data_IF_816410540357
#
_entry.id   IF_816410540357
#
_cell.length_a   1.000
_cell.length_b   1.000
_cell.length_c   1.000
_cell.angle_alpha   90.00
_cell.angle_beta   90.00
_cell.angle_gamma   90.00
#
_symmetry.space_group_name_H-M   'P 1'
#
loop_
_entity.id
_entity.type
_entity.pdbx_description
1 polymer ?
#
# COMPACT_ATOMS: atom_id res chain seq x y z
N UNK A 1 5.64 24.12 8.19
CA UNK A 1 5.64 22.84 6.91
C UNK A 1 4.72 22.14 7.02
N UNK A 2 3.67 21.57 5.99
CA UNK A 2 2.57 21.11 5.96
C UNK A 2 3.24 19.75 4.91
N UNK A 3 3.01 19.22 5.94
CA UNK A 3 2.92 17.47 5.41
C UNK A 3 1.99 16.62 4.64
N UNK A 4 1.71 15.66 4.13
CA UNK A 4 1.21 14.52 4.05
C UNK A 4 1.68 13.17 3.23
N UNK A 5 1.70 12.32 4.23
CA UNK A 5 2.27 10.93 4.00
C UNK A 5 0.77 10.04 3.59
N UNK A 6 0.75 9.66 2.34
CA UNK A 6 -0.14 8.89 2.13
C UNK A 6 0.00 7.29 1.96
N UNK A 7 -0.47 6.40 2.79
CA UNK A 7 -0.39 5.14 3.04
C UNK A 7 -0.82 4.21 2.35
N UNK A 8 -0.96 3.41 1.44
CA UNK A 8 -1.78 2.59 0.30
C UNK A 8 -1.97 1.38 0.71
N UNK A 9 -3.14 1.38 0.88
CA UNK A 9 -4.04 0.07 1.55
C UNK A 9 -4.69 -0.87 0.49
N UNK A 10 -4.06 -2.00 0.37
CA UNK A 10 -5.22 -3.19 -0.50
C UNK A 10 -6.02 -3.88 0.27
N UNK A 11 -5.44 -4.28 1.35
CA UNK A 11 -6.39 -4.95 2.64
C UNK A 11 -6.53 -4.24 3.83
N UNK A 12 -7.44 -5.13 4.11
CA UNK A 12 -7.60 -4.42 5.70
C UNK A 12 -6.42 -4.67 6.34
N UNK A 13 -6.11 -3.43 7.16
CA UNK A 13 -4.89 -3.54 7.93
C UNK A 13 -4.93 -2.15 8.84
N UNK A 14 -3.84 -2.90 9.72
CA UNK A 14 -3.87 -1.41 10.96
C UNK A 14 -3.50 -0.08 10.43
N UNK A 15 -4.10 0.83 10.84
CA UNK A 15 -3.98 1.98 10.31
C UNK A 15 -3.64 3.29 11.54
N UNK A 16 -1.87 3.85 11.40
CA UNK A 16 -1.37 4.14 12.21
C UNK A 16 -1.86 5.93 12.63
N UNK A 17 -2.18 5.92 13.70
CA UNK A 17 -3.10 7.39 14.01
C UNK A 17 -1.97 8.40 13.64
N UNK A 18 -1.95 9.51 13.10
CA UNK A 18 -1.64 10.42 12.81
C UNK A 18 -2.03 11.32 11.85
N UNK A 19 -1.64 13.04 12.37
CA UNK A 19 -2.26 14.22 11.59
C UNK A 19 -1.79 13.89 9.80
N UNK A 20 -0.69 13.82 9.94
CA UNK A 20 0.02 13.28 8.97
C UNK A 20 0.24 12.64 8.24
N UNK A 21 -0.49 11.42 8.65
CA UNK A 21 -0.18 10.10 7.61
C UNK A 21 -2.00 9.78 7.32
N UNK A 22 -1.62 9.70 5.71
CA UNK A 22 -3.05 9.84 4.93
C UNK A 22 -3.57 8.34 4.58
N UNK A 23 -4.52 7.46 5.57
CA UNK A 23 -4.67 6.13 4.27
C UNK A 23 -5.84 6.30 3.36
N UNK A 24 -5.12 5.86 2.25
CA UNK A 24 -6.04 5.54 0.95
C UNK A 24 -5.62 4.14 0.49
N UNK A 25 -7.22 3.76 0.39
CA UNK A 25 -7.47 2.23 -0.12
C UNK A 25 -7.31 2.57 -1.75
N UNK A 26 -6.08 1.30 -2.10
CA UNK A 26 -6.19 1.27 -4.01
C UNK A 26 -7.33 -0.07 -4.47
N UNK A 27 -6.91 -0.03 -5.76
CA UNK A 27 -7.78 -0.51 -6.33
C UNK A 27 -9.40 -0.65 -5.71
N UNK A 28 -9.59 0.31 -4.86
CA UNK A 28 -11.46 0.49 -4.81
C UNK A 28 -12.05 0.03 -5.74
N UNK A 29 -11.74 0.22 -7.01
CA UNK A 29 -12.97 -0.01 -8.70
C UNK A 29 -13.04 -1.37 -8.74
N UNK A 30 -11.92 -1.66 -8.08
CA UNK A 30 -12.02 -3.88 -8.22
C UNK A 30 -12.63 -4.23 -6.97
N UNK A 31 -12.55 -3.94 -6.12
CA UNK A 31 -13.02 -4.42 -4.54
C UNK A 31 -14.65 -4.62 -4.03
N UNK A 32 -15.01 -5.34 -3.37
CA UNK A 32 -15.95 -5.60 -3.26
C UNK A 32 -16.57 -5.46 -1.91
N UNK A 33 -14.97 -4.73 -0.90
CA UNK A 33 -15.13 -4.23 -0.10
C UNK A 33 -14.53 -2.74 0.83
N UNK A 34 -15.18 -1.84 0.50
CA UNK A 34 -14.54 -0.73 1.17
C UNK A 34 -14.21 0.05 2.40
N UNK A 35 -13.07 0.28 2.93
CA UNK A 35 -12.86 0.57 4.37
C UNK A 35 -13.08 1.95 4.60
N UNK A 36 -13.70 1.90 5.43
CA UNK A 36 -13.95 3.21 6.19
C UNK A 36 -12.70 3.74 6.86
N UNK A 37 -13.28 5.30 7.09
CA UNK A 37 -12.24 5.87 7.38
C UNK A 37 -10.45 6.52 6.57
N UNK A 38 -10.81 5.67 5.51
CA UNK A 38 -9.65 5.31 4.30
C UNK A 38 -10.35 6.55 2.99
N UNK A 39 -9.23 7.51 2.44
CA UNK A 39 -9.91 7.50 1.13
C UNK A 39 -9.41 6.77 0.04
N UNK A 40 -10.16 7.06 -0.90
CA UNK A 40 -10.67 5.78 -2.15
C UNK A 40 -9.75 6.43 -3.44
N UNK A 41 -9.20 5.81 -3.79
CA UNK A 41 -8.94 6.13 -5.02
C UNK A 41 -9.37 5.55 -6.22
N UNK A 42 -10.93 5.30 -6.21
CA UNK A 42 -11.40 5.20 -7.06
C UNK A 42 -12.46 6.47 -7.10
N UNK A 43 -12.52 7.54 -6.57
CA UNK A 43 -13.26 8.72 -6.62
C UNK A 43 -13.04 9.84 -7.90
N UNK A 44 -13.51 10.65 -8.21
CA UNK A 44 -12.66 11.96 -9.33
C UNK A 44 -12.55 11.31 -10.45
N UNK A 45 -11.08 12.14 -11.00
CA UNK A 45 -10.30 11.54 -11.90
C UNK A 45 -9.50 10.81 -11.62
N UNK A 46 -9.59 9.20 -12.59
CA UNK A 46 -8.83 7.92 -11.46
C UNK A 46 -8.25 6.75 -12.46
N UNK A 47 -7.55 6.29 -12.06
CA UNK A 47 -7.11 5.06 -12.62
C UNK A 47 -7.21 3.56 -11.69
N UNK A 48 -8.23 3.89 -10.99
CA UNK A 48 -8.16 2.66 -9.93
C UNK A 48 -8.66 1.03 -10.58
N UNK A 49 -9.42 0.99 -11.20
CA UNK A 49 -9.66 -0.17 -12.47
C UNK A 49 -8.10 -0.47 -12.80
N UNK A 50 -7.07 -0.28 -12.95
CA UNK A 50 -6.28 -0.55 -13.46
C UNK A 50 -4.97 -0.97 -12.40
N UNK A 51 -5.61 -0.40 -10.91
CA UNK A 51 -4.69 -1.36 -10.07
C UNK A 51 -4.19 -2.46 -9.96
N UNK A 52 -4.35 -3.37 -10.79
CA UNK A 52 -3.30 -4.81 -10.99
C UNK A 52 -2.14 -5.00 -12.19
N UNK A 53 -2.53 -3.14 -13.10
CA UNK A 53 -0.86 -2.81 -13.47
C UNK A 53 -0.17 -2.51 -12.77
N UNK A 54 -0.69 -1.04 -12.34
CA UNK A 54 -0.09 0.05 -11.43
C UNK A 54 0.20 -0.15 -10.02
N UNK A 55 -0.32 -1.08 -9.96
CA UNK A 55 -0.27 -0.93 -8.28
C UNK A 55 -1.20 -0.21 -7.33
N UNK A 56 0.41 0.33 -6.15
CA UNK A 56 0.08 1.35 -5.29
C UNK A 56 0.32 2.64 -6.16
N UNK A 57 0.75 2.74 -7.38
CA UNK A 57 0.49 4.29 -8.11
C UNK A 57 -0.83 4.77 -8.74
N UNK A 58 -1.57 3.50 -8.27
CA UNK A 58 -3.29 4.45 -8.35
C UNK A 58 -3.77 4.95 -7.26
N UNK A 59 -3.00 4.97 -6.58
CA UNK A 59 -3.25 6.24 -5.18
C UNK A 59 -2.22 7.17 -5.45
N UNK A 60 -1.36 7.18 -5.91
CA UNK A 60 -0.28 8.35 -6.26
C UNK A 60 -1.25 9.13 -6.92
N UNK A 61 -1.53 8.38 -8.14
CA UNK A 61 -2.40 9.61 -9.62
C UNK A 61 -3.55 9.94 -8.90
N UNK A 62 -4.44 9.53 -8.03
CA UNK A 62 -5.66 9.91 -7.68
C UNK A 62 -5.22 11.32 -6.37
N UNK A 63 -3.88 10.86 -5.43
CA UNK A 63 -3.57 11.73 -4.75
C UNK A 63 -3.52 13.35 -6.10
N UNK A 64 -2.44 13.37 -6.97
CA UNK A 64 -2.80 14.39 -7.93
C UNK A 64 -3.24 14.63 -8.77
N UNK A 65 -4.46 14.26 -8.80
CA UNK A 65 -5.43 14.66 -9.71
C UNK A 65 -6.62 15.04 -8.84
N UNK A 66 -6.83 15.11 -7.81
CA UNK A 66 -8.01 14.85 -6.67
C UNK A 66 -7.29 16.02 -5.34
N UNK A 67 -6.90 15.09 -4.86
CA UNK A 67 -6.44 16.06 -3.50
C UNK A 67 -5.94 17.45 -3.48
N UNK A 68 -6.19 18.01 -2.67
CA UNK A 68 -6.30 19.71 -2.46
C UNK A 68 -4.45 19.57 -1.72
N UNK A 69 -3.42 20.00 -3.01
CA UNK A 69 -2.53 20.63 -3.07
C UNK A 69 -1.53 22.29 -2.71
N UNK A 70 -2.82 23.09 -2.76
CA UNK A 70 -2.84 24.28 -2.14
C UNK A 70 -1.37 24.74 -1.17
N UNK A 71 -2.14 24.06 -0.15
CA UNK A 71 -1.42 24.56 1.28
C UNK A 71 -0.17 23.27 1.67
N UNK A 72 0.27 22.67 0.99
CA UNK A 72 1.20 21.40 1.10
C UNK A 72 2.90 21.74 0.89
N UNK A 73 3.52 21.54 1.55
CA UNK A 73 4.97 22.12 1.66
C UNK A 73 5.86 19.99 0.73
N UNK A 74 5.10 19.03 1.57
CA UNK A 74 5.65 18.02 0.93
C UNK A 74 4.67 17.41 0.57
N UNK A 75 4.97 16.38 -0.08
CA UNK A 75 3.67 14.89 -0.27
C UNK A 75 4.90 13.88 -0.38
N UNK A 76 4.17 13.09 0.47
CA UNK A 76 4.84 11.52 0.57
C UNK A 76 4.00 10.39 -0.01
N UNK A 77 4.50 9.37 0.16
CA UNK A 77 4.07 7.42 -0.34
C UNK A 77 4.68 6.93 0.66
N UNK A 78 4.14 5.67 1.09
CA UNK A 78 4.45 4.73 2.10
C UNK A 78 3.69 3.68 1.50
N UNK A 79 3.54 2.40 2.11
CA UNK A 79 2.66 1.50 2.38
C UNK A 79 1.74 0.86 3.56
N UNK A 80 1.41 -0.03 3.54
CA UNK A 80 0.48 -0.41 5.07
C UNK A 80 1.59 -1.52 5.37
N UNK A 81 2.44 -1.96 5.19
CA UNK A 81 3.55 -2.82 5.77
C UNK A 81 4.89 -2.39 5.49
N UNK A 82 4.98 -1.14 4.94
CA UNK A 82 6.56 -0.27 4.42
C UNK A 82 6.69 1.04 4.47
N UNK A 83 7.50 1.51 5.98
CA UNK A 83 7.01 2.38 6.57
C UNK A 83 8.76 2.90 6.53
N UNK A 84 8.98 4.76 6.46
CA UNK A 84 9.83 5.20 6.78
C UNK A 84 10.29 4.97 8.26
N UNK A 85 11.61 4.60 8.82
CA UNK A 85 11.91 4.76 10.59
C UNK A 85 12.23 5.98 10.84
N UNK A 86 11.24 7.05 11.48
CA UNK A 86 11.55 8.19 11.96
C UNK A 86 12.36 8.03 12.84
N UNK A 87 11.60 7.44 13.74
CA UNK A 87 12.13 6.62 14.90
C UNK A 87 13.11 5.93 15.36
N UNK A 88 13.91 6.62 16.22
CA UNK A 88 15.61 5.96 16.38
C UNK A 88 14.85 4.77 17.13
N UNK A 89 15.34 3.34 16.55
CA UNK A 89 15.33 2.22 17.19
C UNK A 89 16.59 1.38 17.30
N UNK A 90 17.40 1.29 18.45
CA UNK A 90 18.43 0.91 18.84
C UNK A 90 18.64 -0.16 18.89
N UNK A 91 17.36 -1.22 18.95
CA UNK A 91 17.79 -2.58 19.15
C UNK A 91 18.11 -3.14 17.12
N UNK A 92 19.22 -4.36 17.32
CA UNK A 92 19.47 -5.40 16.24
C UNK A 92 18.33 -5.83 15.73
N UNK A 93 18.20 -5.36 14.36
CA UNK A 93 17.05 -6.21 13.59
C UNK A 93 18.12 -6.58 12.22
N UNK A 94 17.09 -7.57 12.08
CA UNK A 94 17.46 -8.56 10.56
C UNK A 94 16.62 -7.78 9.64
N UNK A 95 17.35 -8.04 8.06
CA UNK A 95 16.73 -7.11 7.14
C UNK A 95 15.81 -7.76 6.34
N UNK A 96 14.92 -7.35 5.79
CA UNK A 96 13.86 -8.08 4.69
C UNK A 96 14.71 -8.30 3.04
N UNK A 97 15.50 -7.29 2.39
CA UNK A 97 16.55 -7.78 1.72
C UNK A 97 17.44 -7.92 2.20
N UNK A 98 18.44 -9.17 1.74
CA UNK A 98 19.79 -9.04 1.61
C UNK A 98 20.80 -8.01 1.86
N UNK A 99 21.54 -7.95 2.90
CA UNK A 99 22.66 -6.67 3.02
C UNK A 99 21.75 -5.16 2.86
N UNK A 100 20.24 -4.67 3.23
CA UNK A 100 19.60 -3.76 2.87
C UNK A 100 19.46 -3.19 3.99
N UNK A 101 19.09 -2.38 4.24
CA UNK A 101 18.56 -0.88 5.56
C UNK A 101 17.60 -1.28 5.79
N UNK A 102 16.57 -2.19 5.31
CA UNK A 102 15.18 -2.57 5.14
C UNK A 102 15.45 -3.50 6.49
N UNK A 103 14.89 -2.74 7.71
CA UNK A 103 14.62 -3.56 8.97
C UNK A 103 13.08 -4.48 8.96
N UNK A 104 13.32 -6.03 9.48
CA UNK A 104 12.11 -6.49 9.76
C UNK A 104 11.37 -6.64 11.71
N UNK A 105 10.04 -6.14 11.38
CA UNK A 105 9.49 -6.07 12.61
C UNK A 105 8.54 -7.29 12.18
N UNK A 106 7.95 -8.08 13.14
CA UNK A 106 7.45 -9.21 13.38
C UNK A 106 6.25 -8.41 13.33
N UNK A 107 5.79 -7.58 14.33
CA UNK A 107 4.58 -6.94 15.16
C UNK A 107 5.15 -6.02 15.24
N UNK A 108 3.21 -4.92 15.39
CA UNK A 108 3.15 -3.42 15.90
C UNK A 108 2.98 -3.65 17.35
N UNK A 109 4.86 -3.34 18.02
CA UNK A 109 4.52 -3.01 19.36
C UNK A 109 4.63 -1.41 19.43
N UNK A 110 4.15 -0.64 21.06
CA UNK A 110 4.10 0.31 21.21
C UNK A 110 5.75 1.24 20.82
N UNK A 111 6.78 0.87 20.95
CA UNK A 111 8.29 1.56 20.11
C UNK A 111 7.47 1.68 18.68
N UNK A 112 7.00 0.54 17.79
CA UNK A 112 6.76 0.78 16.60
C UNK A 112 5.63 2.00 16.21
N UNK A 113 4.60 2.12 16.95
CA UNK A 113 3.30 3.14 16.87
C UNK A 113 4.53 4.78 17.12
N UNK A 114 5.21 4.75 17.80
CA UNK A 114 5.89 6.20 18.27
C UNK A 114 6.56 6.21 16.64
N UNK A 115 6.73 5.41 15.77
CA UNK A 115 7.19 5.66 14.91
C UNK A 115 6.63 7.47 13.94
N UNK A 116 5.01 7.04 14.19
CA UNK A 116 4.20 7.84 13.26
C UNK A 116 4.09 9.20 14.71
N UNK A 117 4.36 9.34 15.01
CA UNK A 117 4.45 10.98 15.90
C UNK A 117 4.64 11.88 15.09
N UNK A 118 3.71 13.09 15.21
CA UNK A 118 3.87 14.28 14.36
C UNK A 118 4.83 14.79 14.52
N UNK A 119 5.71 15.12 15.76
CA UNK A 119 7.20 15.85 15.97
C UNK A 119 8.33 14.98 15.63
N UNK A 120 8.22 13.79 15.78
CA UNK A 120 9.07 13.19 14.96
C UNK A 120 9.34 12.79 13.54
N UNK A 121 8.37 12.77 12.77
CA UNK A 121 8.39 12.82 11.51
C UNK A 121 8.82 13.88 11.04
N UNK A 122 7.99 15.26 11.81
CA UNK A 122 8.37 16.49 10.86
C UNK A 122 10.23 16.87 11.09
N UNK A 123 10.21 16.18 12.24
CA UNK A 123 12.11 16.77 12.85
C UNK A 123 13.14 16.02 11.27
N UNK A 124 12.66 14.65 10.95
CA UNK A 124 12.82 13.49 9.67
C UNK A 124 13.37 14.65 8.57
N UNK A 125 12.13 15.31 8.36
CA UNK A 125 12.10 15.86 7.19
C UNK A 125 12.96 17.07 6.67
N UNK A 126 12.71 17.85 7.84
CA UNK A 126 14.20 18.57 8.18
C UNK A 126 14.37 20.01 6.31
N UNK A 127 15.38 20.01 6.32
CA UNK A 127 15.46 21.35 5.22
C UNK A 127 15.79 20.57 3.47
N UNK A 128 15.62 18.96 3.24
CA UNK A 128 15.75 18.23 2.28
C UNK A 128 14.94 18.46 1.47
N UNK A 129 14.95 18.27 0.19
CA UNK A 129 13.97 18.42 -1.01
C UNK A 129 12.94 16.88 -1.25
N UNK A 130 14.10 15.85 -1.16
CA UNK A 130 13.81 14.48 -1.50
C UNK A 130 14.16 13.42 -0.53
N UNK A 131 13.17 13.03 0.32
CA UNK A 131 13.61 11.69 1.29
C UNK A 131 12.96 10.32 0.88
N UNK A 132 13.65 9.44 0.63
CA UNK A 132 13.91 8.24 0.00
C UNK A 132 14.59 7.07 0.77
N UNK A 133 13.64 6.07 0.90
CA UNK A 133 14.55 4.82 1.40
C UNK A 133 15.97 4.64 0.51
N UNK A 134 16.49 3.91 1.76
CA UNK A 134 18.23 3.76 1.17
C UNK A 134 18.20 2.84 0.10
N UNK A 135 19.06 3.53 -1.40
CA UNK A 135 19.04 2.64 -2.46
C UNK A 135 19.50 1.32 -2.01
N UNK A 136 19.08 0.32 -2.83
CA UNK A 136 19.37 -1.31 -3.12
C UNK A 136 20.35 -1.29 -3.96
N UNK A 137 21.34 -1.74 -3.55
CA UNK A 137 22.25 -2.15 -4.65
C UNK A 137 21.84 -3.45 -4.70
N UNK A 138 22.19 -3.14 -6.59
CA UNK A 138 21.37 -4.32 -6.98
C UNK A 138 22.20 -5.60 -7.68
N UNK A 139 23.74 -4.98 -7.04
CA UNK A 139 24.74 -6.55 -7.24
C UNK A 139 24.52 -7.71 -5.99
N UNK A 140 23.33 -6.83 -5.32
CA UNK A 140 22.38 -8.28 -4.19
C UNK A 140 21.39 -9.00 -5.15
N UNK A 141 20.99 -8.41 -5.78
CA UNK A 141 19.88 -9.03 -6.22
C UNK A 141 20.30 -10.12 -7.35
N UNK A 142 19.68 -11.57 -7.24
CA UNK A 142 19.77 -12.78 -7.61
C UNK A 142 20.65 -12.46 -9.11
N UNK A 143 20.34 -11.84 -9.76
CA UNK A 143 20.76 -11.20 -11.33
C UNK A 143 21.65 -10.15 -11.62
N UNK A 144 22.42 -9.86 -9.74
CA UNK A 144 23.22 -8.92 -10.34
C UNK A 144 23.01 -7.22 -11.00
N UNK A 145 22.36 -6.97 -12.23
CA UNK A 145 22.03 -5.77 -12.95
C UNK A 145 20.21 -5.63 -12.44
N UNK A 146 19.78 -4.64 -12.81
CA UNK A 146 18.37 -3.67 -12.65
C UNK A 146 17.56 -4.55 -13.96
N UNK A 147 17.90 -4.12 -15.03
CA UNK A 147 17.39 -5.13 -16.16
C UNK A 147 17.53 -6.95 -16.20
N UNK A 148 17.94 -7.29 -15.95
CA UNK A 148 18.39 -8.56 -15.50
C UNK A 148 17.50 -8.98 -14.74
N UNK A 149 17.44 -8.80 -13.21
CA UNK A 149 16.64 -9.20 -12.50
C UNK A 149 15.27 -8.78 -12.20
N UNK A 150 14.86 -7.55 -13.38
CA UNK A 150 13.56 -7.61 -14.09
C UNK A 150 13.11 -8.69 -14.99
N UNK A 151 14.04 -8.92 -15.95
CA UNK A 151 13.17 -9.84 -16.73
C UNK A 151 13.52 -11.20 -16.02
N UNK A 152 13.93 -11.33 -15.21
CA UNK A 152 13.71 -12.65 -14.04
C UNK A 152 12.92 -12.74 -12.93
N UNK A 153 12.02 -11.44 -12.96
CA UNK A 153 10.73 -11.69 -12.36
C UNK A 153 9.33 -12.37 -12.90
N UNK A 154 9.12 -13.53 -12.00
CA UNK A 154 8.06 -14.22 -13.04
C UNK A 154 6.87 -13.45 -13.43
N UNK A 155 6.53 -13.76 -14.43
CA UNK A 155 5.68 -13.05 -15.33
C UNK A 155 6.20 -11.22 -16.25
N UNK A 156 7.36 -11.05 -15.83
CA UNK A 156 7.83 -10.27 -16.56
C UNK A 156 8.71 -9.94 -18.15
N UNK A 157 8.65 -9.38 -18.59
CA UNK A 157 9.22 -9.64 -20.02
C UNK A 157 9.95 -8.31 -20.32
N UNK A 158 11.17 -8.69 -20.30
CA UNK A 158 12.79 -8.22 -20.36
C UNK A 158 12.34 -6.72 -21.68
N UNK A 159 11.59 -6.64 -22.50
CA UNK A 159 11.11 -6.25 -23.39
C UNK A 159 10.73 -4.83 -23.01
N UNK A 160 9.93 -5.33 -22.10
CA UNK A 160 8.76 -3.80 -21.33
C UNK A 160 9.76 -3.23 -20.35
N UNK A 161 11.38 -3.39 -20.13
CA UNK A 161 11.80 -2.68 -19.43
C UNK A 161 13.20 -1.93 -20.67
N UNK A 162 13.26 -2.76 -21.59
CA UNK A 162 13.51 -1.74 -22.64
C UNK A 162 12.98 -0.97 -23.89
N UNK A 163 11.29 -1.15 -23.83
CA UNK A 163 10.63 -0.67 -24.03
C UNK A 163 10.58 1.04 -23.28
N UNK A 164 10.50 1.14 -22.35
CA UNK A 164 10.56 2.47 -21.08
C UNK A 164 11.55 2.91 -20.91
N UNK A 165 12.80 2.97 -21.31
CA UNK A 165 14.12 3.32 -21.60
C UNK A 165 13.52 4.03 -22.92
N UNK A 166 13.44 3.17 -23.88
CA UNK A 166 12.92 4.05 -25.46
C UNK A 166 12.06 5.04 -24.82
N UNK A 167 11.00 5.25 -24.21
CA UNK A 167 9.77 5.98 -24.17
C UNK A 167 10.67 6.98 -23.67
N UNK A 168 11.25 6.58 -22.22
CA UNK A 168 11.72 7.90 -21.77
C UNK A 168 13.25 9.01 -22.51
N UNK A 169 13.73 7.89 -23.09
CA UNK A 169 14.62 9.32 -23.92
C UNK A 169 14.22 9.54 -25.43
N UNK A 170 12.75 9.08 -25.69
CA UNK A 170 12.11 10.01 -26.94
C UNK A 170 11.16 10.82 -26.27
N UNK A 171 10.78 11.07 -25.14
CA UNK A 171 10.16 11.96 -24.61
C UNK A 171 10.49 13.00 -23.66
N UNK A 172 11.63 12.69 -22.99
CA UNK A 172 12.73 12.96 -22.08
C UNK A 172 13.93 12.81 -22.72
N UNK A 173 14.58 12.87 -24.02
CA UNK A 173 15.80 13.32 -24.28
C UNK A 173 17.27 13.88 -23.75
N UNK A 174 16.78 15.02 -22.35
CA UNK A 174 17.56 15.77 -21.74
C UNK A 174 17.87 14.66 -20.49
N UNK A 175 16.60 13.52 -20.25
CA UNK A 175 17.48 12.13 -19.37
C UNK A 175 18.61 11.46 -19.61
N UNK A 176 19.19 11.54 -21.17
CA UNK A 176 19.91 10.46 -21.15
C UNK A 176 21.16 10.48 -20.42
N UNK A 177 22.04 11.16 -19.41
CA UNK A 177 22.74 11.02 -18.56
C UNK A 177 22.44 10.44 -17.15
N UNK A 178 20.90 10.78 -16.88
CA UNK A 178 20.63 10.27 -15.93
C UNK A 178 20.17 8.38 -16.22
N UNK A 179 19.56 8.24 -17.16
CA UNK A 179 19.56 6.99 -18.02
C UNK A 179 20.70 5.95 -17.97
N UNK A 180 21.76 6.18 -18.27
CA UNK A 180 23.14 6.13 -18.61
C UNK A 180 23.87 5.82 -16.92
N UNK A 181 23.99 6.45 -16.43
CA UNK A 181 23.82 6.35 -14.59
C UNK A 181 23.47 5.70 -14.28
N UNK A 182 21.45 5.20 -14.50
CA UNK A 182 21.27 4.30 -14.11
C UNK A 182 21.36 2.99 -14.69
N UNK A 183 21.47 2.56 -15.66
CA UNK A 183 21.92 1.41 -15.98
C UNK A 183 23.46 1.29 -15.78
N UNK A 184 24.08 1.93 -15.18
CA UNK A 184 25.87 1.91 -15.04
C UNK A 184 25.44 1.65 -13.19
N UNK A 185 25.04 2.30 -12.61
CA UNK A 185 24.81 2.65 -11.34
C UNK A 185 23.70 1.57 -10.61
N UNK A 186 24.51 0.44 -10.01
CA UNK A 186 23.79 -0.70 -9.78
C UNK A 186 23.29 -0.19 -7.94
N UNK A 187 21.99 0.80 -8.39
CA UNK A 187 21.71 0.99 -7.35
C UNK A 187 19.84 1.37 -7.60
N UNK A 188 19.18 1.04 -6.95
CA UNK A 188 17.67 0.82 -6.83
C UNK A 188 16.77 1.87 -5.96
N UNK A 189 15.68 2.44 -6.35
CA UNK A 189 15.44 3.23 -5.30
C UNK A 189 14.01 2.29 -4.66
N UNK A 190 13.51 0.89 -4.45
CA UNK A 190 12.30 -0.13 -4.60
C UNK A 190 11.51 0.81 -3.98
N UNK A 191 10.57 -0.45 -4.01
CA UNK A 191 8.87 0.11 -3.33
C UNK A 191 8.38 1.72 -3.83
N UNK A 192 8.70 2.60 -4.84
CA UNK A 192 8.21 3.61 -5.11
C UNK A 192 7.57 4.51 -3.97
N UNK A 193 8.36 4.59 -2.65
CA UNK A 193 8.33 5.03 -1.55
C UNK A 193 9.21 6.26 -1.42
N UNK A 194 8.60 7.59 -0.94
CA UNK A 194 9.25 8.47 -1.38
C UNK A 194 8.55 9.87 -0.17
N UNK A 195 9.40 10.95 0.33
CA UNK A 195 9.02 11.99 0.52
C UNK A 195 9.40 13.19 -0.12
N UNK A 196 8.61 14.07 -1.24
CA UNK A 196 9.11 15.24 -1.68
C UNK A 196 8.37 16.05 -1.54
N UNK A 197 9.23 17.40 -1.66
CA UNK A 197 8.16 18.96 -1.89
C UNK A 197 7.43 18.74 -2.88
N UNK A 198 6.43 19.69 -2.88
CA UNK A 198 5.34 19.31 -3.48
C UNK A 198 5.78 19.78 -5.01
N UNK A 199 6.53 20.69 -5.56
CA UNK A 199 6.77 21.08 -6.98
C UNK A 199 7.32 19.70 -7.54
N UNK A 200 8.44 19.01 -6.77
CA UNK A 200 9.07 17.41 -7.12
C UNK A 200 7.73 16.19 -7.37
N UNK A 201 7.03 16.23 -6.44
CA UNK A 201 5.83 15.77 -6.72
C UNK A 201 5.05 15.45 -7.22
N UNK A 202 4.33 16.98 -8.22
CA UNK A 202 3.77 17.40 -9.29
C UNK A 202 4.86 16.86 -10.63
N UNK A 203 5.97 17.52 -10.40
CA UNK A 203 7.11 17.23 -11.70
C UNK A 203 7.13 15.64 -12.26
N UNK A 204 7.57 14.77 -10.52
CA UNK A 204 7.42 13.10 -10.64
C UNK A 204 6.40 12.93 -11.71
N UNK A 205 5.32 13.28 -10.91
CA UNK A 205 4.31 12.41 -11.36
C UNK A 205 3.66 12.73 -12.99
N UNK A 206 3.89 13.96 -12.98
CA UNK A 206 3.73 14.34 -14.90
C UNK A 206 5.07 12.98 -15.66
N UNK A 207 6.04 13.35 -14.75
CA UNK A 207 7.29 12.40 -15.61
C UNK A 207 6.41 10.85 -15.72
N UNK A 208 6.03 10.57 -14.60
CA UNK A 208 6.13 8.91 -14.31
C UNK A 208 4.66 8.60 -15.16
N UNK A 209 3.41 9.23 -15.13
CA UNK A 209 2.41 8.96 -15.39
C UNK A 209 2.19 9.09 -17.06
N UNK A 210 3.14 10.37 -17.72
CA UNK A 210 3.37 10.30 -18.86
C UNK A 210 3.86 8.98 -19.76
N UNK A 211 4.66 8.23 -18.84
CA UNK A 211 5.74 7.31 -19.84
C UNK A 211 4.91 5.92 -19.49
N UNK A 212 4.26 5.95 -18.06
CA UNK A 212 3.35 4.61 -17.71
C UNK A 212 2.04 4.37 -18.67
N UNK A 213 1.54 5.81 -19.39
CA UNK A 213 0.39 5.64 -20.11
C UNK A 213 0.67 5.08 -21.34
N UNK A 214 1.88 5.47 -22.18
CA UNK A 214 2.43 4.65 -23.26
C UNK A 214 2.93 3.46 -23.10
N UNK A 215 3.62 3.12 -22.13
CA UNK A 215 3.86 1.86 -21.92
C UNK A 215 2.16 0.70 -22.07
N UNK A 216 1.68 1.57 -20.98
CA UNK A 216 0.17 0.80 -21.29
C UNK A 216 -0.59 0.61 -22.41
N UNK A 217 -0.43 1.72 -23.11
CA UNK A 217 -1.05 1.46 -24.39
C UNK A 217 -0.04 0.67 -25.49
N UNK A 218 0.77 0.90 -25.89
CA UNK A 218 1.56 -0.49 -26.36
C UNK A 218 2.00 -1.59 -26.15
N UNK A 219 2.14 -2.01 -24.87
CA UNK A 219 1.88 -3.48 -24.23
C UNK A 219 0.32 -4.05 -24.58
N UNK A 220 0.11 -4.96 -24.90
CA UNK A 220 -0.82 -5.78 -24.69
C UNK A 220 -0.54 -7.04 -24.16
N UNK A 221 -1.40 -6.48 -22.35
CA UNK A 221 -1.45 -7.19 -21.67
C UNK A 221 -2.20 -8.32 -21.59
N UNK A 222 -3.52 -8.35 -22.57
CA UNK A 222 -4.30 -9.00 -22.67
C UNK A 222 -4.05 -11.18 -22.15
N UNK A 223 -2.99 -10.84 -22.78
CA UNK A 223 -2.10 -12.25 -22.65
C UNK A 223 -1.60 -12.56 -21.38
N UNK A 224 -1.75 -11.88 -20.45
CA UNK A 224 -0.58 -12.16 -19.49
C UNK A 224 -1.78 -12.55 -18.36
N UNK A 225 -1.00 -13.53 -17.29
CA UNK A 225 -1.66 -13.88 -16.40
C UNK A 225 -1.97 -12.68 -15.30
N UNK A 226 -3.12 -13.66 -14.47
CA UNK A 226 -3.41 -12.45 -13.15
C UNK A 226 -2.23 -12.05 -12.34
N UNK A 227 -1.40 -12.95 -12.14
CA UNK A 227 -0.28 -12.72 -11.09
C UNK A 227 0.71 -11.89 -12.11
N UNK A 228 0.77 -11.82 -13.01
CA UNK A 228 2.02 -10.96 -13.83
C UNK A 228 1.66 -9.68 -14.15
N UNK A 229 0.35 -9.27 -13.95
CA UNK A 229 -0.13 -8.07 -14.62
C UNK A 229 0.62 -6.65 -14.04
N UNK A 230 1.02 -6.89 -13.20
CA UNK A 230 1.94 -5.77 -12.09
C UNK A 230 3.35 -5.50 -12.47
N UNK A 231 3.36 -5.54 -13.82
CA UNK A 231 4.42 -4.89 -14.42
C UNK A 231 4.63 -3.20 -14.55
N UNK A 232 3.51 -2.26 -14.52
CA UNK A 232 3.72 -0.95 -14.72
C UNK A 232 3.99 -0.28 -13.10
N UNK A 233 3.96 -1.56 -12.15
CA UNK A 233 4.37 -1.26 -10.85
C UNK A 233 5.85 -1.20 -10.79
N UNK A 234 6.49 -2.73 -11.18
CA UNK A 234 7.72 -2.38 -10.84
C UNK A 234 8.58 -1.44 -12.09
N UNK A 235 7.87 -0.87 -13.33
CA UNK A 235 8.79 -0.30 -14.30
C UNK A 235 8.55 1.25 -13.18
N UNK A 236 7.21 1.39 -12.26
CA UNK A 236 7.72 2.59 -11.74
C UNK A 236 8.78 2.66 -10.90
N UNK A 237 8.91 1.53 -10.05
CA UNK A 237 10.34 1.81 -9.18
C UNK A 237 11.69 1.82 -9.97
N UNK A 238 11.57 1.42 -11.04
CA UNK A 238 12.82 1.66 -12.76
C UNK A 238 12.87 3.76 -12.67
N UNK A 239 11.62 3.72 -12.70
CA UNK A 239 11.26 5.35 -13.29
C UNK A 239 11.55 6.42 -12.09
N UNK A 240 11.14 6.14 -10.99
CA UNK A 240 11.26 6.77 -9.51
C UNK A 240 13.08 6.84 -9.87
N UNK A 241 13.69 5.74 -9.99
CA UNK A 241 15.06 5.44 -9.69
C UNK A 241 15.99 6.74 -10.89
N UNK A 242 15.30 6.59 -12.20
CA UNK A 242 15.92 7.34 -12.90
C UNK A 242 15.75 8.88 -12.62
N UNK A 243 14.14 9.68 -12.20
CA UNK A 243 13.68 10.56 -11.79
C UNK A 243 14.95 10.99 -10.59
N UNK A 244 15.23 10.61 -10.12
CA UNK A 244 15.97 10.86 -8.82
C UNK A 244 17.57 10.78 -9.19
N UNK A 245 17.53 10.22 -10.05
CA UNK A 245 19.47 10.35 -10.60
C UNK A 245 19.29 11.68 -11.36
N UNK A 246 18.35 11.95 -12.02
CA UNK A 246 18.33 13.27 -12.74
C UNK A 246 18.34 14.07 -11.92
N UNK A 247 17.47 14.38 -10.52
CA UNK A 247 17.37 15.42 -9.69
C UNK A 247 18.45 15.31 -9.30
N UNK A 248 19.22 14.31 -8.58
CA UNK A 248 20.63 14.18 -8.08
C UNK A 248 21.53 15.15 -8.86
N UNK A 249 21.94 14.47 -10.08
CA UNK A 249 22.94 15.42 -11.23
C UNK A 249 22.66 17.18 -11.04
N UNK A 250 21.39 17.66 -10.86
CA UNK A 250 20.78 18.46 -10.88
C UNK A 250 20.55 19.41 -9.39
N UNK A 251 21.83 18.90 -8.38
CA UNK A 251 21.55 19.55 -7.09
C UNK A 251 20.34 18.94 -6.21
N UNK A 252 19.55 18.53 -6.30
CA UNK A 252 18.53 18.60 -5.33
C UNK A 252 18.98 17.52 -4.52
N UNK A 253 18.56 18.08 -2.99
CA UNK A 253 19.14 17.73 -1.71
C UNK A 253 18.37 16.55 -1.56
N UNK A 254 19.15 15.39 -1.15
CA UNK A 254 18.57 13.70 -1.09
C UNK A 254 18.96 13.39 0.01
N UNK A 255 17.73 13.08 0.91
CA UNK A 255 17.95 12.54 2.10
C UNK A 255 17.62 10.59 1.98
N UNK A 256 18.36 9.57 2.17
CA UNK A 256 18.06 8.56 2.47
C UNK A 256 17.62 8.44 3.77
N UNK A 257 17.02 7.21 3.95
CA UNK A 257 16.47 6.37 5.24
C UNK A 257 16.42 5.20 5.72
N UNK A 258 15.93 4.58 6.72
CA UNK A 258 15.89 3.20 6.47
C UNK A 258 14.82 3.00 6.78
N UNK A 259 13.83 1.95 5.70
CA UNK A 259 12.56 1.63 6.26
C UNK A 259 12.59 0.37 6.92
N UNK A 260 10.48 0.15 7.49
CA UNK A 260 10.99 -1.10 8.43
C UNK A 260 10.16 -2.11 6.97
N UNK A 261 10.19 -3.18 6.96
CA UNK A 261 9.08 -4.00 6.77
C UNK A 261 8.62 -4.92 7.63
N UNK A 262 6.74 -4.56 7.83
CA UNK A 262 6.17 -5.29 8.89
C UNK A 262 5.45 -6.49 8.55
N UNK A 263 6.06 -7.63 9.27
CA UNK A 263 5.41 -8.85 8.63
C UNK A 263 3.83 -9.41 9.15
N UNK A 264 3.99 -8.35 10.38
CA UNK A 264 2.22 -8.77 10.55
C UNK A 264 1.93 -7.30 10.87
N UNK A 265 0.60 -7.02 10.20
CA UNK A 265 -0.01 -6.09 10.02
C UNK A 265 -1.64 -5.73 10.26
N UNK A 266 -2.14 -7.02 11.07
CA UNK A 266 -3.18 -7.19 11.60
C UNK A 266 -3.75 -6.04 12.53
N UNK A 267 -4.74 -6.03 12.26
CA UNK A 267 -5.98 -5.47 13.18
C UNK A 267 -5.69 -5.92 14.72
N UNK A 268 -5.12 -5.87 15.54
CA UNK A 268 -5.66 -6.16 17.51
C UNK A 268 -6.78 -5.68 16.92
N UNK A 269 -7.86 -7.19 17.41
CA UNK A 269 -9.19 -7.26 17.81
C UNK A 269 -9.54 -6.48 18.98
N UNK A 270 -8.70 -6.35 20.09
CA UNK A 270 -9.20 -5.89 21.14
C UNK A 270 -9.36 -4.47 21.37
N UNK A 271 -8.80 -3.50 19.84
CA UNK A 271 -8.90 -2.12 19.70
C UNK A 271 -10.11 -2.32 18.91
N UNK A 272 -11.17 -2.99 18.04
CA UNK A 272 -12.32 -2.78 18.27
C UNK A 272 -13.44 -2.19 19.26
N UNK A 273 -14.04 -1.45 19.06
CA UNK A 273 -14.88 -0.81 19.91
C UNK A 273 -16.43 -1.70 19.55
N UNK A 274 -16.33 -2.30 21.10
CA UNK A 274 -17.46 -2.96 20.84
C UNK A 274 -18.52 -2.07 21.62
N UNK A 275 -20.25 -2.55 21.32
CA UNK A 275 -21.23 -2.08 22.39
C UNK A 275 -20.91 -1.89 23.70
N UNK A 276 -21.46 -1.58 24.25
CA UNK A 276 -21.64 -1.46 25.67
C UNK A 276 -23.04 -2.22 26.42
N UNK A 277 -23.20 -3.00 25.09
CA UNK A 277 -24.36 -4.10 25.23
C UNK A 277 -24.08 -5.09 26.08
N UNK A 278 -24.95 -5.80 27.19
CA UNK A 278 -24.28 -6.46 28.41
C UNK A 278 -24.23 -8.36 28.15
N UNK A 279 -24.88 -8.40 26.91
CA UNK A 279 -24.58 -9.62 26.33
C UNK A 279 -23.64 -9.78 24.85
N UNK A 280 -23.08 -10.61 24.98
CA UNK A 280 -22.00 -10.46 23.55
C UNK A 280 -22.39 -11.83 23.14
N UNK A 281 -22.44 -12.35 22.25
CA UNK A 281 -22.54 -13.96 21.27
C UNK A 281 -20.59 -13.44 19.98
N UNK A 282 -20.25 -14.41 20.41
CA UNK A 282 -18.91 -14.57 19.85
C UNK A 282 -18.69 -15.74 18.35
N UNK A 283 -18.80 -15.71 17.20
CA UNK A 283 -18.98 -16.92 16.72
C UNK A 283 -17.65 -16.83 15.70
N UNK A 284 -16.96 -17.72 15.27
CA UNK A 284 -15.95 -17.98 14.57
C UNK A 284 -16.04 -18.99 13.24
N UNK A 285 -16.15 -18.30 11.61
CA UNK A 285 -16.63 -19.07 10.61
C UNK A 285 -15.01 -18.89 9.64
N UNK A 286 -14.61 -19.95 9.32
CA UNK A 286 -14.25 -20.33 7.83
C UNK A 286 -14.89 -20.73 6.54
N UNK A 287 -15.38 -19.79 5.97
CA UNK A 287 -15.57 -20.03 4.68
C UNK A 287 -14.36 -20.75 3.80
N UNK A 288 -15.47 -21.90 3.31
CA UNK A 288 -13.93 -22.84 2.40
C UNK A 288 -15.40 -22.93 1.23
N UNK A 289 -14.52 -23.83 0.47
CA UNK A 289 -15.30 -23.75 -1.38
C UNK A 289 -16.35 -25.19 -0.49
N UNK A 290 -17.31 -25.21 -0.75
CA UNK A 290 -18.42 -26.27 -0.36
C UNK A 290 -19.33 -25.70 0.17
N UNK A 291 -20.48 -26.34 0.74
CA UNK A 291 -21.96 -26.63 1.44
C UNK A 291 -21.29 -25.90 2.75
N UNK A 292 -20.53 -25.84 3.54
CA UNK A 292 -19.69 -25.63 5.08
C UNK A 292 -20.38 -24.49 5.39
N UNK A 293 -20.73 -23.61 4.43
CA UNK A 293 -21.17 -22.38 4.68
C UNK A 293 -22.51 -21.58 5.26
N UNK A 294 -23.61 -22.57 4.77
CA UNK A 294 -24.98 -22.58 5.71
C UNK A 294 -24.95 -22.87 6.82
N UNK A 295 -23.72 -23.43 7.55
CA UNK A 295 -23.99 -23.68 8.91
C UNK A 295 -23.71 -22.65 9.51
N UNK A 296 -23.02 -21.24 9.13
CA UNK A 296 -23.07 -19.89 9.79
C UNK A 296 -24.32 -19.39 9.81
N UNK A 297 -25.05 -19.44 8.75
CA UNK A 297 -26.72 -18.44 8.31
C UNK A 297 -27.80 -19.78 9.19
N UNK A 298 -27.49 -20.95 9.24
CA UNK A 298 -28.55 -21.61 10.47
C UNK A 298 -28.23 -21.26 11.78
N UNK A 299 -26.95 -21.53 11.87
CA UNK A 299 -26.60 -21.20 13.15
C UNK A 299 -27.19 -19.44 14.10
N UNK A 300 -27.04 -19.09 12.94
CA UNK A 300 -27.55 -17.42 13.01
C UNK A 300 -28.94 -17.33 13.24
N UNK A 301 -29.31 -17.74 12.15
CA UNK A 301 -31.37 -17.92 12.61
C UNK A 301 -32.06 -18.60 14.16
N UNK A 302 -31.20 -19.38 14.07
CA UNK A 302 -31.46 -20.33 15.06
C UNK A 302 -31.13 -19.39 16.58
N UNK A 303 -29.68 -19.04 16.59
CA UNK A 303 -29.89 -18.03 17.65
C UNK A 303 -30.70 -16.63 17.58
N UNK A 304 -31.36 -15.93 16.71
CA UNK A 304 -31.95 -14.66 16.52
C UNK A 304 -33.59 -15.36 16.88
N UNK A 305 -33.49 -16.40 16.59
CA UNK A 305 -34.93 -17.22 16.92
C UNK A 305 -35.15 -17.45 18.32
N UNK A 306 -34.15 -17.57 19.03
CA UNK A 306 -34.12 -17.57 20.64
C UNK A 306 -33.56 -16.63 21.56
N UNK A 307 -33.27 -15.65 20.78
CA UNK A 307 -33.05 -14.25 21.80
C UNK A 307 -34.16 -13.79 22.45
N UNK A 308 -33.77 -13.13 24.43
CA UNK A 308 -34.65 -12.82 24.81
C UNK A 308 -34.75 -11.45 24.55
N UNK A 309 -36.00 -10.98 23.45
CA UNK A 309 -36.29 -9.60 23.01
C UNK A 309 -36.41 -8.94 24.34
N UNK A 310 -36.08 -8.69 25.50
CA UNK A 310 -36.21 -7.59 26.09
C UNK A 310 -34.63 -7.52 26.78
N UNK A 311 -34.08 -8.10 26.16
CA UNK A 311 -32.30 -7.97 26.48
C UNK A 311 -31.67 -7.64 24.81
N UNK A 312 -30.79 -6.81 25.07
CA UNK A 312 -29.43 -6.57 24.08
C UNK A 312 -28.62 -7.20 23.95
N UNK A 313 -28.34 -7.50 22.51
CA UNK A 313 -26.64 -8.63 22.12
C UNK A 313 -26.60 -8.01 21.01
N UNK A 314 -25.02 -8.22 20.78
CA UNK A 314 -24.08 -7.71 19.96
C UNK A 314 -23.12 -9.47 19.37
N UNK A 315 -23.43 -9.79 18.53
CA UNK A 315 -23.46 -10.62 17.83
C UNK A 315 -22.50 -10.52 17.13
N UNK A 316 -21.12 -10.52 17.66
CA UNK A 316 -19.10 -10.86 16.66
C UNK A 316 -18.78 -11.36 16.13
N UNK A 317 -18.71 -11.75 14.65
CA UNK A 317 -18.71 -12.77 13.98
C UNK A 317 -17.32 -12.74 13.67
N UNK A 318 -16.44 -13.72 13.46
CA UNK A 318 -14.96 -13.75 13.05
C UNK A 318 -15.18 -14.42 11.77
N UNK A 319 -14.50 -13.61 10.51
CA UNK A 319 -14.64 -14.83 9.79
C UNK A 319 -13.24 -14.43 8.77
N UNK A 320 -12.82 -15.56 7.72
CA UNK A 320 -11.48 -15.62 7.05
C UNK A 320 -11.93 -14.59 5.44
N UNK A 321 -13.41 -14.62 5.21
CA UNK A 321 -13.38 -13.73 3.94
C UNK A 321 -14.74 -13.17 3.97
N UNK A 322 -14.71 -11.92 3.86
CA UNK A 322 -15.99 -11.37 3.65
C UNK A 322 -16.55 -11.18 2.36
N UNK A 323 -16.09 -11.53 1.24
CA UNK A 323 -16.99 -11.47 -0.05
C UNK A 323 -17.81 -12.46 -0.12
N UNK A 324 -17.64 -13.57 0.43
CA UNK A 324 -18.81 -14.77 0.60
C UNK A 324 -19.95 -14.67 1.33
N UNK A 325 -20.24 -13.47 2.30
CA UNK A 325 -20.87 -13.16 2.97
C UNK A 325 -22.17 -12.16 2.50
N UNK A 326 -23.51 -12.95 2.08
CA UNK A 326 -23.97 -12.52 1.71
C UNK A 326 -24.87 -11.39 2.51
N UNK A 327 -24.40 -10.09 1.94
CA UNK A 327 -24.86 -9.19 2.69
C UNK A 327 -26.37 -8.38 3.07
N UNK A 328 -27.00 -9.24 1.70
CA UNK A 328 -28.56 -8.79 1.75
C UNK A 328 -29.39 -9.64 2.74
N UNK A 329 -28.87 -10.85 3.35
CA UNK A 329 -29.38 -11.57 3.97
C UNK A 329 -28.98 -10.62 5.52
N UNK A 330 -28.31 -10.10 5.71
CA UNK A 330 -27.99 -10.02 7.12
C UNK A 330 -28.04 -8.57 7.09
N UNK A 331 -28.36 -7.54 6.20
CA UNK A 331 -29.10 -6.47 6.24
C UNK A 331 -30.42 -6.51 6.59
N UNK A 332 -31.46 -7.71 6.13
CA UNK A 332 -32.39 -8.32 6.81
C UNK A 332 -32.82 -8.40 7.88
N UNK A 333 -31.84 -9.39 8.62
CA UNK A 333 -31.75 -9.31 9.75
C UNK A 333 -31.30 -8.28 11.02
N UNK A 334 -30.98 -7.09 10.99
CA UNK A 334 -30.80 -6.08 11.21
C UNK A 334 -31.78 -5.46 12.36
N UNK A 335 -31.99 -5.45 13.41
CA UNK A 335 -33.02 -5.30 13.97
C UNK A 335 -33.00 -4.39 15.12
N UNK A 336 -33.77 -3.85 15.98
CA UNK A 336 -33.84 -2.75 16.88
C UNK A 336 -33.15 -3.00 18.46
N UNK A 337 -33.08 -4.99 18.75
CA UNK A 337 -32.96 -5.77 19.49
C UNK A 337 -31.40 -5.84 19.82
N UNK A 338 -30.64 -5.95 18.64
CA UNK A 338 -29.03 -6.40 18.48
C UNK A 338 -28.28 -5.71 17.48
N UNK A 339 -27.38 -5.66 17.46
CA UNK A 339 -26.20 -5.07 16.60
C UNK A 339 -25.11 -6.81 16.07
N UNK A 340 -25.03 -6.90 14.86
CA UNK A 340 -24.15 -7.94 14.29
C UNK A 340 -22.98 -6.75 13.57
N UNK A 341 -21.85 -6.98 14.15
CA UNK A 341 -20.79 -6.66 13.54
C UNK A 341 -19.86 -7.70 13.20
N UNK A 342 -19.23 -7.34 11.96
CA UNK A 342 -18.29 -8.49 11.74
C UNK A 342 -17.20 -8.16 11.51
N UNK A 343 -16.06 -8.96 11.98
CA UNK A 343 -14.28 -8.80 11.77
C UNK A 343 -13.55 -9.98 10.92
N UNK A 344 -13.12 -9.27 10.08
CA UNK A 344 -12.39 -10.66 9.38
C UNK A 344 -10.86 -10.61 10.78
N UNK A 345 -10.98 -12.02 10.48
CA UNK A 345 -9.81 -12.98 11.54
C UNK A 345 -8.81 -13.16 10.03
N UNK A 346 -7.78 -12.59 9.97
CA UNK A 346 -6.91 -13.71 9.50
C UNK A 346 -6.49 -14.30 10.14
N UNK A 347 -6.63 -16.01 10.53
CA UNK A 347 -5.91 -16.76 11.33
C UNK A 347 -4.77 -17.72 11.16
N UNK A 348 -3.81 -17.10 10.86
CA UNK A 348 -2.83 -18.20 10.47
C UNK A 348 -2.50 -19.15 11.10
N UNK A 349 -2.98 -20.08 10.32
CA UNK A 349 -2.90 -21.97 11.15
C UNK A 349 -1.37 -21.83 10.82
N UNK A 350 -0.66 -22.35 11.94
CA UNK A 350 0.82 -22.19 12.00
C UNK A 350 1.07 -23.40 10.87
#
# INVERSE_FOLDING_TARGET
MNVKIFVSYKYLSYIFKSDLIIPIQTGCALSNQKFDNMLRDDKGKNISCLNEKYCELTAQYWVWKNYNLENLDYIGFMHHRRHFLFYNFTEKKSTWLYKSRFKRFKQIDYNYKNNFNNNIILKQIDDNDIILPCGYDAKYFPHGKIRNNYGAIKGQHIENYDLMIDIVLKKYPHFKKAINLFIENNIMYVCNMYIMRKVLFVEYSNFLFSILKELDDLIDSSVYAKEDMRFLGYLGECLLTIFITYKQIHGVKIKEMEISFLENTDIDISQCSFSNSSYKIVLFHKFEAGFYNFALYVCLQSILENLDCEKQYEIIIFVNDFSIIDKDYFSLIKSKYFNINFFILILIFC
#
